data_IF_115751570294
#
_entry.id   IF_115751570294
#
_cell.length_a   1.000
_cell.length_b   1.000
_cell.length_c   1.000
_cell.angle_alpha   90.00
_cell.angle_beta   90.00
_cell.angle_gamma   90.00
#
_symmetry.space_group_name_H-M   'P 1'
#
loop_
_entity.id
_entity.type
_entity.pdbx_description
1 polymer ?
#
# COMPACT_ATOMS: atom_id res chain seq x y z
N UNK A 1 25.60 -2.43 -2.89
CA UNK A 1 24.36 -1.94 -1.84
C UNK A 1 23.45 -3.08 -1.98
N UNK A 2 23.18 -3.66 -0.21
CA UNK A 2 22.08 -4.73 -0.90
C UNK A 2 20.58 -5.12 -1.17
N UNK A 3 19.76 -5.61 -2.01
CA UNK A 3 18.71 -5.13 -2.80
C UNK A 3 17.72 -4.50 -1.98
N UNK A 4 17.29 -4.98 -0.79
CA UNK A 4 16.37 -3.99 0.09
C UNK A 4 17.03 -2.88 0.16
N UNK A 5 18.16 -2.19 0.10
CA UNK A 5 18.23 -0.96 0.28
C UNK A 5 18.34 0.44 -0.50
N UNK A 6 18.54 -1.10 -1.88
CA UNK A 6 18.35 -0.39 -3.09
C UNK A 6 16.13 -0.03 -3.35
N UNK A 7 15.55 -0.87 -2.94
CA UNK A 7 13.89 -0.50 -2.52
C UNK A 7 13.82 0.01 -2.15
N UNK A 8 14.79 0.70 -1.05
CA UNK A 8 13.87 1.43 0.25
C UNK A 8 13.16 2.70 0.07
N UNK A 9 14.21 3.50 -1.02
CA UNK A 9 13.62 4.95 -1.53
C UNK A 9 12.25 4.70 -1.75
N UNK A 10 12.10 3.64 -3.09
CA UNK A 10 10.94 3.45 -3.80
C UNK A 10 9.74 2.67 -2.82
N UNK A 11 10.15 2.36 -1.54
CA UNK A 11 8.98 1.88 -0.88
C UNK A 11 8.57 3.03 -0.16
N UNK A 12 9.38 3.61 0.39
CA UNK A 12 9.17 5.11 1.75
C UNK A 12 8.25 6.26 0.78
N UNK A 13 8.72 6.02 -0.86
CA UNK A 13 7.46 6.87 -1.31
C UNK A 13 6.50 6.72 -1.73
N UNK A 14 6.19 4.85 -1.78
CA UNK A 14 4.91 4.53 -2.38
C UNK A 14 3.79 4.38 -0.73
N UNK A 15 5.09 4.14 0.37
CA UNK A 15 4.26 4.48 1.47
C UNK A 15 3.80 5.89 2.30
N UNK A 16 4.15 7.04 1.79
CA UNK A 16 3.69 8.28 1.70
C UNK A 16 2.77 8.68 0.69
N UNK A 17 2.63 8.20 -0.32
CA UNK A 17 1.50 8.08 -1.63
C UNK A 17 -0.03 7.14 -0.40
N UNK A 18 0.38 6.39 -0.48
CA UNK A 18 -0.95 5.44 0.43
C UNK A 18 -1.36 6.22 1.09
N UNK A 19 -1.13 7.18 1.45
CA UNK A 19 -2.21 8.03 2.84
C UNK A 19 -2.69 9.00 1.71
N UNK A 20 -2.21 9.63 0.57
CA UNK A 20 -3.38 10.85 -0.21
C UNK A 20 -4.83 10.59 -0.47
N UNK A 21 -5.51 11.16 -0.38
CA UNK A 21 -6.86 11.34 0.06
C UNK A 21 -7.11 12.57 -1.29
N UNK A 22 -7.92 11.58 -2.61
CA UNK A 22 -8.59 12.71 -3.35
C UNK A 22 -10.31 13.14 -3.33
N UNK A 23 -10.50 14.28 -4.06
CA UNK A 23 -11.82 14.67 -3.63
C UNK A 23 -12.76 13.59 -4.63
N UNK A 24 -13.97 13.32 -3.94
CA UNK A 24 -15.23 12.75 -4.22
C UNK A 24 -14.89 11.41 -4.15
N UNK A 25 -13.29 10.69 -3.70
CA UNK A 25 -13.97 9.20 -2.81
C UNK A 25 -13.25 9.17 -1.62
N UNK A 26 -13.66 8.09 -0.57
CA UNK A 26 -13.88 8.08 0.61
C UNK A 26 -12.65 7.49 0.96
N UNK A 27 -11.83 8.13 2.15
CA UNK A 27 -10.64 7.49 2.30
C UNK A 27 -9.18 7.63 1.62
N UNK A 28 -8.14 6.78 1.84
CA UNK A 28 -6.61 7.30 1.33
C UNK A 28 -7.19 6.30 -0.05
N UNK A 29 -5.85 6.92 -0.54
CA UNK A 29 -5.72 6.18 -2.28
C UNK A 29 -5.04 4.44 -2.02
N UNK A 30 -4.83 4.08 -1.06
CA UNK A 30 -4.50 2.45 -0.72
C UNK A 30 -5.80 1.89 0.35
N UNK A 31 -6.63 2.30 1.11
CA UNK A 31 -8.08 2.02 1.16
C UNK A 31 -9.01 2.12 0.00
N UNK A 32 -8.50 2.60 -1.48
CA UNK A 32 -9.83 3.07 -2.10
C UNK A 32 -8.93 1.79 -3.29
N UNK A 33 -7.51 1.28 -3.81
CA UNK A 33 -7.39 0.36 -4.15
C UNK A 33 -7.42 -0.87 -3.66
N UNK A 34 -7.20 -0.89 -1.82
CA UNK A 34 -7.38 -2.13 -1.00
C UNK A 34 -8.94 -2.67 -1.36
N UNK A 35 -10.32 -1.48 -1.77
CA UNK A 35 -11.32 -2.59 -1.85
C UNK A 35 -11.75 -2.24 -2.89
N UNK A 36 -10.73 -1.77 -4.35
CA UNK A 36 -11.21 -2.57 -5.41
C UNK A 36 -10.27 -3.84 -5.82
N UNK A 37 -8.93 -4.22 -5.32
CA UNK A 37 -8.50 -5.43 -5.01
C UNK A 37 -9.20 -6.53 -4.72
N UNK A 38 -9.85 -5.97 -3.50
CA UNK A 38 -11.16 -7.68 -2.77
C UNK A 38 -12.42 -7.70 -4.30
N UNK A 39 -12.65 -6.53 -4.28
CA UNK A 39 -13.94 -6.18 -5.36
C UNK A 39 -13.77 -6.92 -6.83
N UNK A 40 -12.13 -6.62 -7.00
CA UNK A 40 -12.07 -7.42 -8.79
C UNK A 40 -11.63 -9.15 -7.92
N UNK A 41 -11.20 -9.58 -6.98
CA UNK A 41 -11.01 -10.98 -6.34
C UNK A 41 -12.09 -11.59 -6.42
N UNK A 42 -13.18 -11.23 -6.05
CA UNK A 42 -14.85 -11.73 -5.39
C UNK A 42 -15.15 -12.07 -6.76
N UNK A 43 -15.14 -11.01 -7.92
CA UNK A 43 -15.49 -10.84 -9.51
C UNK A 43 -14.91 -12.11 -10.37
N UNK A 44 -13.83 -12.72 -9.51
CA UNK A 44 -13.18 -13.69 -10.40
C UNK A 44 -11.83 -13.23 -11.23
N UNK A 45 -11.53 -12.16 -11.10
CA UNK A 45 -10.16 -11.76 -12.03
C UNK A 45 -9.70 -12.30 -11.66
N UNK A 46 -8.22 -12.74 -12.34
CA UNK A 46 -6.90 -13.35 -12.19
C UNK A 46 -6.20 -12.84 -11.21
N UNK A 47 -5.75 -13.58 -10.34
CA UNK A 47 -4.69 -12.94 -9.16
C UNK A 47 -3.75 -12.61 -9.69
N UNK A 48 -3.12 -13.12 -10.47
CA UNK A 48 -1.82 -12.30 -11.07
C UNK A 48 -2.05 -10.76 -12.06
N UNK A 49 -2.92 -10.60 -12.42
CA UNK A 49 -3.46 -9.49 -13.35
C UNK A 49 -3.69 -8.61 -12.17
N UNK A 50 -4.54 -8.82 -11.31
CA UNK A 50 -4.83 -7.70 -10.08
C UNK A 50 -3.51 -7.66 -9.26
N UNK A 51 -2.66 -8.43 -9.24
CA UNK A 51 -1.51 -7.78 -8.57
C UNK A 51 -0.40 -7.37 -9.35
N UNK A 52 -0.06 -7.44 -10.43
CA UNK A 52 0.68 -6.59 -11.35
C UNK A 52 0.10 -5.18 -11.90
N UNK A 53 -1.21 -5.22 -11.94
CA UNK A 53 -1.80 -4.14 -12.14
C UNK A 53 -2.20 -2.98 -10.86
N UNK A 54 -2.52 -3.51 -9.89
CA UNK A 54 -2.40 -2.72 -8.60
C UNK A 54 -0.80 -2.82 -8.46
N UNK A 55 -0.03 -3.07 -8.12
CA UNK A 55 1.34 -2.65 -8.09
C UNK A 55 2.08 -1.57 -8.90
N UNK A 56 1.49 -2.02 -10.20
CA UNK A 56 2.17 -0.98 -11.14
C UNK A 56 1.50 0.33 -10.85
N UNK A 57 0.01 0.29 -10.57
CA UNK A 57 -0.83 1.86 -10.35
C UNK A 57 0.25 2.25 -9.25
N UNK A 58 -0.06 1.41 -7.67
CA UNK A 58 0.95 2.20 -6.64
C UNK A 58 2.35 2.37 -6.73
N UNK A 59 3.26 1.71 -7.35
CA UNK A 59 4.43 2.40 -8.29
C UNK A 59 4.11 4.18 -8.54
N UNK A 60 3.48 3.72 -9.80
CA UNK A 60 3.00 4.96 -10.80
C UNK A 60 2.02 6.14 -9.24
N UNK A 61 1.93 5.98 -8.22
CA UNK A 61 1.04 7.09 -8.13
C UNK A 61 2.46 7.54 -6.97
N UNK A 62 3.79 7.26 -6.25
CA UNK A 62 4.74 7.71 -5.62
C UNK A 62 5.21 8.69 -6.61
N UNK A 63 4.57 9.14 -7.97
CA UNK A 63 5.25 10.54 -8.61
C UNK A 63 3.46 11.01 -8.66
N UNK A 64 2.63 10.35 -8.90
CA UNK A 64 0.99 10.98 -9.67
C UNK A 64 0.49 11.44 -8.93
N UNK A 65 0.45 10.36 -7.62
CA UNK A 65 -1.08 10.43 -6.12
C UNK A 65 -1.98 9.94 -6.81
N UNK A 66 -2.80 11.01 -6.69
CA UNK A 66 -4.34 10.24 -7.22
C UNK A 66 -4.44 10.55 -8.65
N UNK A 67 -3.64 11.13 -9.84
CA UNK A 67 -3.85 11.10 -10.84
C UNK A 67 -3.53 9.62 -11.47
N UNK A 68 -4.84 9.28 -11.78
CA UNK A 68 -4.95 7.79 -13.01
C UNK A 68 -5.66 8.44 -13.84
N UNK A 69 -5.89 6.81 -14.81
CA UNK A 69 -6.49 7.08 -16.43
C UNK A 69 -7.93 7.99 -16.37
N UNK A 70 -8.65 7.90 -14.88
CA UNK A 70 -9.97 8.09 -15.30
C UNK A 70 -9.91 9.93 -14.92
N UNK A 71 -9.04 10.34 -14.16
CA UNK A 71 -8.65 11.76 -13.73
C UNK A 71 -8.69 11.67 -15.07
N UNK A 72 -7.68 11.83 -16.34
CA UNK A 72 -6.28 12.35 -17.43
C UNK A 72 -7.46 12.12 -18.28
N UNK A 73 -8.32 11.28 -18.66
CA UNK A 73 -9.56 11.28 -19.25
C UNK A 73 -10.32 12.00 -19.26
N UNK A 74 -11.11 12.07 -17.83
CA UNK A 74 -11.98 13.53 -17.62
C UNK A 74 -12.20 14.62 -18.17
N UNK A 75 -9.91 14.37 -18.22
CA UNK A 75 -9.60 16.42 -18.11
C UNK A 75 -9.35 16.45 -19.98
N UNK A 76 -9.40 15.17 -20.60
CA UNK A 76 -10.07 15.29 -22.51
C UNK A 76 -8.62 14.80 -22.92
N UNK A 77 -7.76 14.10 -22.62
CA UNK A 77 -6.38 12.96 -22.59
C UNK A 77 -7.53 12.43 -23.67
N UNK A 78 -6.85 11.87 -24.67
CA UNK A 78 -6.96 10.30 -25.14
C UNK A 78 -6.71 8.86 -24.20
N UNK A 79 -6.86 7.93 -24.29
CA UNK A 79 -6.00 6.73 -23.50
C UNK A 79 -4.70 6.45 -23.90
N UNK A 80 -4.48 6.78 -24.85
CA UNK A 80 -3.11 6.61 -25.46
C UNK A 80 -2.50 7.92 -24.89
N UNK A 81 -2.27 8.85 -24.32
CA UNK A 81 -1.92 10.01 -23.67
C UNK A 81 -1.86 9.71 -22.56
N UNK A 82 -3.01 9.62 -21.98
CA UNK A 82 -3.40 9.03 -20.62
C UNK A 82 -1.89 7.63 -19.86
N UNK A 83 -2.27 7.00 -20.63
CA UNK A 83 -1.00 6.14 -20.29
C UNK A 83 0.64 6.25 -20.43
N UNK A 84 0.66 7.32 -21.41
CA UNK A 84 2.09 7.65 -21.72
C UNK A 84 2.30 8.75 -20.17
N UNK A 85 1.22 9.55 -19.75
CA UNK A 85 1.64 9.89 -18.72
C UNK A 85 1.74 9.63 -17.31
N UNK A 86 0.77 7.82 -17.16
CA UNK A 86 1.31 7.02 -16.42
C UNK A 86 2.48 6.08 -16.09
N UNK A 87 2.85 6.09 -17.77
CA UNK A 87 4.45 5.65 -17.89
C UNK A 87 5.27 6.03 -17.37
N UNK A 88 5.19 7.70 -17.83
CA UNK A 88 6.34 8.77 -17.29
C UNK A 88 6.38 8.82 -15.99
N UNK A 89 5.84 8.66 -15.40
CA UNK A 89 5.17 8.44 -13.55
C UNK A 89 5.72 7.29 -13.21
N UNK A 90 6.11 5.95 -13.61
CA UNK A 90 6.38 4.87 -13.34
C UNK A 90 7.58 4.79 -14.08
N UNK A 91 8.11 5.22 -14.59
CA UNK A 91 9.65 4.84 -15.03
C UNK A 91 10.37 6.04 -14.23
N UNK A 92 10.34 7.17 -13.70
CA UNK A 92 10.94 7.77 -13.03
C UNK A 92 11.10 7.45 -11.63
N UNK A 93 10.69 6.42 -11.46
CA UNK A 93 10.91 5.98 -9.72
C UNK A 93 11.10 4.54 -9.96
N UNK A 94 10.79 3.08 -10.67
CA UNK A 94 11.23 1.95 -10.84
C UNK A 94 12.49 1.74 -11.62
N UNK A 95 13.35 2.58 -11.80
CA UNK A 95 15.45 2.11 -11.44
C UNK A 95 15.38 1.43 -10.57
N UNK A 96 14.85 1.30 -9.37
CA UNK A 96 14.99 0.53 -8.62
C UNK A 96 15.00 -1.51 -9.13
N UNK A 97 13.45 -1.17 -9.58
CA UNK A 97 13.08 -2.89 -9.43
C UNK A 97 13.67 -3.60 -10.64
N UNK A 98 13.55 -5.06 -9.91
CA UNK A 98 14.09 -6.40 -10.91
C UNK A 98 13.75 -5.60 -12.34
N UNK A 99 14.38 -6.15 -13.35
CA UNK A 99 14.33 -5.50 -14.92
C UNK A 99 13.17 -6.46 -15.82
N UNK A 100 12.87 -7.42 -15.22
CA UNK A 100 12.11 -8.96 -15.94
C UNK A 100 10.72 -8.35 -14.66
N UNK A 101 10.67 -7.77 -13.84
CA UNK A 101 9.34 -7.45 -12.65
C UNK A 101 8.54 -5.79 -13.31
N UNK A 102 10.05 -5.16 -14.01
CA UNK A 102 9.90 -4.07 -14.35
C UNK A 102 8.78 -3.58 -15.57
N UNK A 103 9.36 -4.69 -16.48
CA UNK A 103 8.66 -4.81 -17.56
C UNK A 103 7.14 -4.90 -17.62
N UNK A 104 7.12 -6.33 -16.79
CA UNK A 104 5.63 -6.97 -16.54
C UNK A 104 5.36 -5.52 -15.96
N UNK A 105 5.29 -5.21 -14.83
CA UNK A 105 4.27 -4.04 -14.18
C UNK A 105 4.08 -2.76 -14.92
N UNK A 106 5.82 -2.15 -15.94
CA UNK A 106 4.80 -1.16 -16.87
C UNK A 106 4.26 -1.88 -18.00
N UNK A 107 3.59 -3.11 -18.43
CA UNK A 107 2.91 -3.33 -19.34
C UNK A 107 1.42 -3.29 -18.68
N UNK A 108 1.82 -3.84 -17.53
CA UNK A 108 -0.17 -3.78 -17.23
C UNK A 108 -0.52 -2.60 -16.32
N UNK A 109 -0.07 -0.89 -16.53
CA UNK A 109 -0.39 0.13 -16.52
C UNK A 109 -1.76 0.53 -17.55
N UNK A 110 -2.59 0.98 -17.06
CA UNK A 110 -3.94 1.28 -17.67
C UNK A 110 -4.88 1.09 -17.23
N UNK A 111 -6.36 1.44 -17.75
CA UNK A 111 -7.39 1.58 -16.89
C UNK A 111 -7.40 0.18 -16.02
N UNK A 112 -8.11 0.42 -14.73
CA UNK A 112 -7.89 -0.46 -13.88
C UNK A 112 -9.81 -1.13 -13.59
N UNK A 113 -10.13 -2.30 -14.36
CA UNK A 113 -11.50 -2.37 -13.59
C UNK A 113 -12.29 -2.27 -12.69
N UNK A 114 -13.15 -1.77 -12.15
CA UNK A 114 -13.93 -1.01 -10.89
C UNK A 114 -15.24 -1.95 -11.13
N UNK A 115 -15.07 -3.34 -10.22
CA UNK A 115 -16.53 -3.67 -9.88
C UNK A 115 -17.35 -2.86 -9.01
N UNK A 116 -18.67 -2.90 -9.34
CA UNK A 116 -19.61 -2.45 -8.55
C UNK A 116 -19.50 -2.65 -7.21
N UNK A 117 -19.83 -3.97 -6.68
CA UNK A 117 -19.43 -5.08 -5.29
C UNK A 117 -18.56 -4.99 -5.17
N UNK A 118 -18.12 -4.20 -3.80
CA UNK A 118 -17.06 -4.38 -2.94
C UNK A 118 -17.46 -4.83 -1.54
N UNK A 119 -16.79 -5.70 -1.37
CA UNK A 119 -17.23 -6.92 -0.05
C UNK A 119 -17.08 -6.02 1.13
N UNK A 120 -17.73 -6.44 2.07
CA UNK A 120 -18.21 -5.63 3.10
C UNK A 120 -17.12 -5.49 4.41
N UNK A 121 -15.86 -6.67 3.90
CA UNK A 121 -14.90 -6.73 4.66
C UNK A 121 -13.92 -5.82 4.14
N UNK A 122 -13.50 -5.50 3.23
CA UNK A 122 -12.84 -4.10 2.28
C UNK A 122 -13.31 -3.20 4.00
N UNK A 123 -14.32 -2.71 3.68
CA UNK A 123 -15.19 -1.86 4.25
C UNK A 123 -14.61 -1.67 5.71
N UNK A 124 -14.90 -3.03 6.26
CA UNK A 124 -14.58 -3.22 7.51
C UNK A 124 -12.86 -2.69 8.14
N UNK A 125 -12.24 -3.47 6.98
CA UNK A 125 -10.43 -3.55 7.78
C UNK A 125 -10.16 -2.05 7.33
N UNK A 126 -10.97 -1.34 6.00
CA UNK A 126 -10.62 0.07 5.82
C UNK A 126 -11.10 0.91 7.32
N UNK A 127 -12.07 1.11 7.93
CA UNK A 127 -12.64 1.45 8.82
C UNK A 127 -11.70 1.07 9.83
N UNK A 128 -11.24 0.03 10.13
CA UNK A 128 -10.37 -0.34 11.81
C UNK A 128 -9.16 0.20 11.48
N UNK A 129 -8.55 1.20 12.37
CA UNK A 129 -6.89 1.78 12.49
C UNK A 129 -6.25 0.39 13.38
N UNK A 130 -4.91 0.58 12.72
CA UNK A 130 -4.08 0.04 13.20
C UNK A 130 -3.90 0.25 14.89
N UNK A 131 -3.18 -0.44 15.85
CA UNK A 131 -3.29 -0.54 16.84
C UNK A 131 -1.77 0.68 17.16
N UNK A 132 -1.15 1.27 16.58
CA UNK A 132 -0.08 1.96 16.60
C UNK A 132 1.32 1.08 17.24
N UNK A 133 2.05 1.91 17.98
CA UNK A 133 3.07 1.19 18.70
C UNK A 133 2.96 0.22 20.30
N UNK A 134 3.35 -0.75 20.18
CA UNK A 134 2.65 -1.40 21.35
C UNK A 134 3.88 -2.47 22.00
N UNK A 135 3.75 -2.77 23.40
CA UNK A 135 4.81 -3.57 23.89
C UNK A 135 4.19 -3.53 25.04
N UNK A 136 4.35 -5.40 25.50
CA UNK A 136 4.19 -5.67 26.66
C UNK A 136 4.02 -5.08 27.89
N UNK A 137 3.89 -4.13 28.82
CA UNK A 137 4.17 -3.73 29.85
C UNK A 137 4.47 -1.76 29.62
N UNK A 138 4.12 -1.62 28.67
CA UNK A 138 4.93 0.35 28.20
C UNK A 138 3.05 0.36 27.58
N UNK A 139 2.91 1.72 27.71
CA UNK A 139 1.69 2.65 27.40
C UNK A 139 1.80 2.57 25.67
N UNK A 140 1.06 2.77 24.97
CA UNK A 140 0.52 2.62 23.63
C UNK A 140 1.13 4.22 22.85
N UNK A 141 1.42 3.73 21.73
CA UNK A 141 1.89 5.43 21.12
C UNK A 141 0.93 5.08 20.16
N UNK A 142 -0.04 5.92 19.37
CA UNK A 142 -0.94 6.19 18.10
C UNK A 142 -0.47 7.93 17.77
N UNK A 143 0.18 7.60 16.59
CA UNK A 143 0.25 8.90 16.17
C UNK A 143 -1.04 8.86 15.17
N UNK A 144 -1.38 10.28 15.05
CA UNK A 144 -2.21 10.59 13.64
C UNK A 144 -1.90 11.29 12.65
N UNK A 145 -2.63 10.78 11.33
CA UNK A 145 -3.48 9.99 10.90
C UNK A 145 -3.43 8.49 11.28
N UNK A 146 -3.90 7.81 11.96
CA UNK A 146 -3.29 6.41 12.24
C UNK A 146 -3.66 5.60 10.36
N UNK A 147 -2.85 4.90 10.44
CA UNK A 147 -2.68 3.78 9.04
C UNK A 147 -4.25 2.62 9.26
N UNK A 148 -4.60 2.73 8.33
CA UNK A 148 -6.11 1.44 8.83
C UNK A 148 -5.89 0.21 8.18
N UNK A 149 -5.81 -1.06 8.41
CA UNK A 149 -5.57 -2.22 7.93
C UNK A 149 -6.20 -2.65 6.52
N UNK A 150 -6.84 -1.23 5.56
CA UNK A 150 -6.62 -1.43 4.18
C UNK A 150 -5.46 -1.03 3.78
N UNK A 151 -4.85 0.45 4.35
CA UNK A 151 -3.89 0.58 3.76
C UNK A 151 -2.31 -0.12 3.97
N UNK A 152 -2.05 -0.92 5.39
CA UNK A 152 -1.42 -1.40 5.19
C UNK A 152 -1.61 -2.70 4.57
N UNK A 153 -2.71 -3.93 4.35
CA UNK A 153 -2.62 -4.80 3.74
C UNK A 153 -2.32 -4.78 2.35
N UNK A 154 -3.15 -3.65 1.51
CA UNK A 154 -2.18 -3.39 0.46
C UNK A 154 -0.89 -2.97 0.30
N UNK A 155 -0.25 -1.89 0.73
CA UNK A 155 0.83 -1.51 0.96
C UNK A 155 2.01 -2.87 1.08
N UNK A 156 1.64 -3.70 1.66
CA UNK A 156 1.96 -4.66 1.79
C UNK A 156 2.20 -5.53 1.06
N UNK A 157 0.75 -6.19 0.38
CA UNK A 157 0.70 -6.62 -1.19
C UNK A 157 1.61 -6.51 -2.07
N UNK A 158 1.80 -4.97 -2.29
CA UNK A 158 1.99 -4.43 -3.27
C UNK A 158 4.04 -4.61 -3.06
N UNK A 159 4.53 -4.17 -1.85
CA UNK A 159 5.88 -4.37 -1.18
C UNK A 159 6.17 -6.02 -1.38
N UNK A 160 5.35 -6.87 -1.47
CA UNK A 160 5.86 -8.26 -1.47
C UNK A 160 5.86 -8.32 -3.47
N UNK A 161 5.41 -8.19 -3.79
CA UNK A 161 5.48 -8.34 -5.50
C UNK A 161 6.41 -7.14 -5.70
N UNK A 162 7.02 -6.24 -5.10
CA UNK A 162 8.28 -5.40 -5.54
C UNK A 162 9.51 -6.08 -4.67
N UNK A 163 9.34 -6.86 -3.74
CA UNK A 163 10.55 -7.59 -3.28
C UNK A 163 10.83 -9.32 -3.57
N UNK A 164 9.76 -9.72 -3.92
CA UNK A 164 9.59 -11.09 -4.57
C UNK A 164 11.30 -11.53 -5.56
N UNK A 165 11.18 -10.79 -6.31
CA UNK A 165 12.44 -11.08 -6.59
C UNK A 165 14.02 -10.87 -6.01
N UNK A 166 14.23 -10.57 -4.86
CA UNK A 166 14.87 -10.19 -4.08
C UNK A 166 14.95 -11.89 -3.62
N UNK A 167 14.24 -12.34 -3.19
CA UNK A 167 14.09 -13.75 -2.53
C UNK A 167 13.85 -14.79 -3.46
N UNK A 168 13.73 -14.76 -4.65
CA UNK A 168 13.31 -15.55 -5.75
C UNK A 168 11.84 -16.14 -5.51
N UNK A 169 11.16 -15.12 -5.57
CA UNK A 169 9.32 -16.05 -5.12
C UNK A 169 8.62 -15.55 -6.07
N UNK A 170 8.00 -16.27 -6.06
CA UNK A 170 7.02 -15.79 -6.85
C UNK A 170 5.88 -14.62 -6.49
N UNK A 171 5.80 -13.67 -7.38
CA UNK A 171 5.14 -12.19 -6.67
C UNK A 171 3.63 -12.05 -6.70
N UNK A 172 2.60 -13.38 -7.29
CA UNK A 172 1.25 -13.25 -6.33
C UNK A 172 1.02 -14.02 -5.34
N UNK A 173 2.04 -14.77 -4.75
CA UNK A 173 1.61 -15.60 -3.58
C UNK A 173 1.25 -14.37 -2.51
N UNK A 174 3.19 -13.71 -2.78
CA UNK A 174 3.27 -12.53 -1.45
C UNK A 174 1.85 -11.47 -1.10
N UNK A 175 1.60 -11.66 -2.68
CA UNK A 175 0.65 -10.39 -2.95
C UNK A 175 -1.18 -11.00 -2.49
N UNK A 176 -1.72 -11.96 -2.64
CA UNK A 176 -2.56 -11.77 -2.17
C UNK A 176 -2.24 -12.47 -0.44
N UNK A 177 -1.43 -13.22 0.02
CA UNK A 177 -1.33 -12.95 1.47
C UNK A 177 -1.23 -11.77 1.97
N UNK A 178 -0.43 -10.45 1.33
CA UNK A 178 -0.63 -9.26 1.91
C UNK A 178 -2.05 -8.39 2.12
N UNK A 179 -2.92 -8.88 0.85
CA UNK A 179 -4.30 -8.47 0.85
C UNK A 179 -5.05 -9.22 2.23
N UNK A 180 -4.62 -10.56 2.73
CA UNK A 180 -5.66 -10.93 3.61
C UNK A 180 -5.03 -11.26 4.52
N UNK A 181 -3.52 -11.05 4.88
CA UNK A 181 -3.21 -12.14 6.53
C UNK A 181 -3.99 -11.44 7.47
N UNK A 182 -4.77 -9.76 7.48
CA UNK A 182 -5.58 -9.03 8.68
C UNK A 182 -6.99 -9.80 8.76
N UNK A 183 -7.15 -10.78 7.54
CA UNK A 183 -9.18 -10.96 7.59
C UNK A 183 -9.50 -11.12 9.19
N UNK A 184 -9.28 -11.73 10.10
CA UNK A 184 -9.15 -11.94 11.33
C UNK A 184 -9.86 -10.65 11.81
N UNK A 185 -9.06 -9.61 11.45
CA UNK A 185 -9.40 -8.11 12.01
C UNK A 185 -10.56 -7.65 11.26
N UNK A 186 -11.16 -8.63 10.52
CA UNK A 186 -13.14 -7.58 10.02
C UNK A 186 -13.93 -7.52 11.62
N UNK A 187 -13.42 -8.77 12.68
CA UNK A 187 -14.35 -9.09 13.87
C UNK A 187 -12.92 -8.30 14.72
N UNK A 188 -11.98 -8.72 14.75
CA UNK A 188 -10.92 -8.50 15.95
C UNK A 188 -10.46 -7.03 15.88
N UNK A 189 -10.67 -6.10 16.71
CA UNK A 189 -10.14 -4.91 17.15
C UNK A 189 -8.49 -5.29 17.19
N UNK A 190 -7.74 -4.38 16.45
CA UNK A 190 -6.16 -4.43 16.63
C UNK A 190 -5.34 -4.03 17.58
N UNK A 191 -5.85 -4.91 18.80
CA UNK A 191 -4.69 -4.48 20.07
C UNK A 191 -3.33 -4.66 20.51
N UNK A 192 -2.62 -4.75 19.13
CA UNK A 192 -1.49 -4.62 18.61
C UNK A 192 -0.54 -6.19 19.83
N UNK A 193 0.89 -5.72 19.77
CA UNK A 193 1.77 -7.27 20.36
C UNK A 193 1.20 -7.24 21.90
N UNK A 194 0.90 -5.94 22.66
CA UNK A 194 0.43 -6.20 24.20
C UNK A 194 -0.99 -7.07 23.74
N UNK A 195 -1.97 -6.86 23.12
CA UNK A 195 -2.98 -7.55 23.20
C UNK A 195 -2.64 -9.19 23.05
N UNK A 196 -1.89 -9.39 21.28
CA UNK A 196 -1.86 -10.72 21.62
C UNK A 196 -1.38 -11.52 22.61
N UNK A 197 -0.11 -11.06 23.27
CA UNK A 197 0.42 -11.51 24.48
C UNK A 197 -0.37 -11.88 25.52
N UNK A 198 -1.89 -11.25 25.90
CA UNK A 198 -2.72 -11.10 26.80
C UNK A 198 -3.49 -12.09 26.40
N UNK A 199 -3.97 -12.26 24.68
CA UNK A 199 -4.41 -13.61 24.28
C UNK A 199 -3.97 -14.85 24.73
N UNK A 200 -2.52 -15.11 24.48
CA UNK A 200 -1.98 -16.03 24.79
C UNK A 200 -2.02 -16.93 24.08
N UNK A 201 -2.36 -18.37 25.07
CA UNK A 201 -2.73 -19.65 24.23
C UNK A 201 -4.31 -19.79 23.44
N UNK A 202 -4.92 -18.59 23.41
CA UNK A 202 -6.30 -18.25 22.89
C UNK A 202 -6.66 -17.55 21.22
N UNK A 203 -5.18 -17.02 21.46
CA UNK A 203 -4.67 -16.39 20.19
C UNK A 203 -5.27 -16.49 18.65
N UNK A 204 -4.82 -18.15 18.76
CA UNK A 204 -4.34 -18.72 17.32
C UNK A 204 -6.13 -18.88 17.26
N UNK A 205 -6.65 -19.69 18.23
CA UNK A 205 -8.13 -20.22 17.80
C UNK A 205 -8.92 -19.43 17.58
N UNK A 206 -8.52 -17.82 18.27
CA UNK A 206 -9.72 -16.82 18.01
C UNK A 206 -9.25 -16.19 16.63
N UNK A 207 -8.27 -16.27 15.65
CA UNK A 207 -7.66 -15.57 14.62
C UNK A 207 -8.27 -16.51 13.97
N UNK A 208 -8.28 -17.91 14.03
CA UNK A 208 -8.20 -19.47 12.92
C UNK A 208 -9.81 -18.94 12.78
N UNK A 209 -10.64 -19.31 13.91
CA UNK A 209 -12.34 -18.91 13.83
C UNK A 209 -13.06 -17.90 12.97
N UNK A 210 -11.86 -16.60 13.38
CA UNK A 210 -12.56 -15.30 12.62
C UNK A 210 -12.40 -15.13 11.22
N UNK A 211 -10.72 -15.62 10.42
CA UNK A 211 -10.33 -15.89 9.70
C UNK A 211 -11.60 -16.78 8.50
N UNK A 212 -11.80 -17.94 8.99
CA UNK A 212 -12.88 -19.46 8.55
C UNK A 212 -14.01 -18.83 8.54
N UNK A 213 -14.73 -17.49 9.70
CA UNK A 213 -15.44 -16.90 8.58
C UNK A 213 -15.65 -15.61 7.78
N UNK A 214 -14.75 -15.29 7.85
CA UNK A 214 -14.66 -14.07 6.55
C UNK A 214 -14.22 -15.41 5.03
N UNK A 215 -13.58 -15.94 5.25
CA UNK A 215 -13.04 -17.11 3.97
C UNK A 215 -14.77 -17.65 3.43
N UNK A 216 -15.70 -18.35 4.63
CA UNK A 216 -16.55 -18.81 3.99
C UNK A 216 -17.86 -17.87 3.29
N UNK A 217 -17.61 -16.75 3.54
CA UNK A 217 -18.31 -15.55 2.66
C UNK A 217 -17.92 -15.13 1.43
N UNK A 218 -16.78 -16.09 1.22
CA UNK A 218 -16.16 -15.79 -0.15
C UNK A 218 -16.28 -16.62 -1.21
N UNK A 219 -16.20 -16.22 -2.57
CA UNK A 219 -16.22 -17.49 -3.93
C UNK A 219 -15.52 -18.91 -3.61
N UNK A 220 -15.99 -19.78 -3.42
CA UNK A 220 -15.43 -21.12 -3.28
C UNK A 220 -14.02 -21.21 -3.99
N UNK A 221 -13.31 -21.05 -5.09
CA UNK A 221 -11.83 -20.91 -5.85
C UNK A 221 -11.25 -19.90 -5.11
N UNK A 222 -11.60 -19.13 -4.60
CA UNK A 222 -11.10 -17.61 -3.98
C UNK A 222 -10.58 -18.18 -2.77
N UNK A 223 -11.44 -18.50 -1.55
CA UNK A 223 -11.39 -18.89 -0.73
C UNK A 223 -9.94 -20.38 0.12
N UNK A 224 -10.41 -20.87 -1.25
CA UNK A 224 -9.31 -21.99 -1.43
C UNK A 224 -7.82 -21.14 -1.68
N UNK A 225 -7.55 -20.69 -2.61
CA UNK A 225 -6.47 -19.87 -2.86
C UNK A 225 -5.90 -18.71 -1.50
N UNK A 226 -6.93 -17.97 -1.19
CA UNK A 226 -6.51 -17.46 -0.09
C UNK A 226 -6.06 -18.31 1.36
N UNK A 227 -6.84 -19.75 1.61
CA UNK A 227 -6.29 -20.63 2.84
C UNK A 227 -4.71 -20.75 2.49
N UNK A 228 -4.73 -21.30 0.86
CA UNK A 228 -3.26 -21.84 0.81
C UNK A 228 -2.34 -20.58 1.04
N UNK A 229 -2.14 -19.56 0.70
CA UNK A 229 -1.32 -18.49 0.91
C UNK A 229 -1.26 -18.09 2.61
N UNK A 230 -2.69 -18.19 3.30
CA UNK A 230 -2.89 -17.53 4.23
C UNK A 230 -1.54 -18.92 5.64
N UNK A 231 -1.24 -20.19 5.08
CA UNK A 231 -0.88 -21.49 5.71
C UNK A 231 0.60 -20.90 5.65
N UNK A 232 1.27 -19.77 4.80
CA UNK A 232 2.59 -19.45 4.49
C UNK A 232 2.83 -18.22 5.63
N UNK A 233 1.92 -17.85 6.13
CA UNK A 233 1.96 -16.80 7.16
C UNK A 233 2.93 -17.24 8.32
N UNK A 234 2.94 -18.55 9.13
CA UNK A 234 3.35 -18.88 10.41
C UNK A 234 4.89 -19.16 10.33
N UNK A 235 5.71 -18.67 9.09
CA UNK A 235 7.15 -19.06 8.80
C UNK A 235 7.63 -18.49 7.98
N UNK A 236 9.06 -18.51 7.57
CA UNK A 236 9.94 -18.19 6.42
C UNK A 236 10.78 -18.84 5.64
N UNK A 237 10.24 -20.24 5.82
CA UNK A 237 10.96 -21.41 4.92
C UNK A 237 11.17 -21.36 3.41
N UNK A 238 10.05 -20.90 3.08
CA UNK A 238 10.02 -20.87 1.52
C UNK A 238 10.20 -19.34 1.13
N UNK A 239 10.42 -18.86 -0.42
CA UNK A 239 10.47 -17.63 -0.89
C UNK A 239 9.03 -16.72 -0.90
N UNK A 240 7.89 -17.46 -1.03
CA UNK A 240 6.96 -16.57 -1.07
C UNK A 240 7.01 -15.99 0.48
N UNK A 241 6.81 -17.23 1.51
CA UNK A 241 6.82 -16.49 2.87
C UNK A 241 7.74 -15.19 3.32
N UNK A 242 8.94 -15.22 2.66
CA UNK A 242 10.00 -14.63 3.10
C UNK A 242 9.66 -12.89 2.78
N UNK A 243 8.98 -12.93 0.99
CA UNK A 243 8.70 -11.84 0.13
C UNK A 243 7.39 -11.28 1.11
N UNK A 244 6.74 -12.13 2.17
CA UNK A 244 5.47 -11.23 2.89
C UNK A 244 6.10 -10.79 3.76
N UNK A 245 7.45 -11.57 4.50
CA UNK A 245 6.87 -11.46 5.31
C UNK A 245 8.52 -10.04 5.63
N UNK A 246 9.30 -9.98 4.39
CA UNK A 246 9.92 -8.69 4.47
C UNK A 246 9.08 -7.35 4.35
N UNK A 247 7.93 -7.86 3.32
CA UNK A 247 7.17 -6.54 2.83
C UNK A 247 6.33 -6.09 3.98
N UNK A 248 5.92 -6.52 5.25
CA UNK A 248 5.26 -6.41 6.32
C UNK A 248 6.12 -5.75 7.37
N UNK A 249 7.24 -6.09 7.40
CA UNK A 249 8.04 -5.35 8.38
C UNK A 249 8.76 -4.53 7.86
N UNK A 250 8.94 -4.58 6.68
CA UNK A 250 9.36 -3.15 5.57
C UNK A 250 8.01 -1.74 5.90
N UNK A 251 7.14 -2.28 5.57
CA UNK A 251 6.09 -1.09 5.52
C UNK A 251 5.55 -0.94 7.23
N UNK A 252 5.70 -1.98 8.01
CA UNK A 252 5.81 -1.11 9.71
C UNK A 252 6.86 -0.08 10.10
N UNK A 253 7.89 -0.49 9.78
CA UNK A 253 9.06 0.31 10.11
C UNK A 253 9.41 1.43 9.10
N UNK A 254 9.06 1.30 8.13
CA UNK A 254 8.67 2.64 7.10
C UNK A 254 7.60 4.06 7.34
N UNK A 255 6.62 2.99 8.08
CA UNK A 255 5.69 3.39 8.44
C UNK A 255 6.40 4.76 10.22
N UNK A 256 6.62 3.97 10.38
CA UNK A 256 7.98 4.75 12.34
C UNK A 256 8.79 6.54 11.56
N UNK A 257 9.22 5.59 10.45
CA UNK A 257 9.79 6.51 9.70
C UNK A 257 9.41 7.92 9.14
N UNK A 258 8.36 7.73 8.48
CA UNK A 258 7.34 8.32 7.82
C UNK A 258 6.74 9.53 9.20
N UNK A 259 6.93 8.97 10.59
CA UNK A 259 6.08 9.58 11.09
C UNK A 259 7.46 10.73 12.16
N UNK A 260 8.29 9.99 12.36
CA UNK A 260 9.58 10.53 12.55
C UNK A 260 10.06 12.06 11.75
N UNK A 261 9.83 11.62 10.11
CA UNK A 261 10.37 12.61 9.74
C UNK A 261 9.64 13.74 9.06
N UNK A 262 7.96 13.11 9.33
CA UNK A 262 7.04 14.44 9.00
C UNK A 262 7.08 14.95 10.34
N UNK A 263 7.59 14.55 12.03
CA UNK A 263 7.83 15.43 13.07
C UNK A 263 9.06 16.26 13.05
N UNK A 264 9.80 15.72 12.14
CA UNK A 264 10.94 16.39 11.82
C UNK A 264 11.13 18.04 10.74
N UNK A 265 10.05 18.15 10.08
CA UNK A 265 9.73 18.43 8.90
C UNK A 265 9.93 20.19 9.10
N UNK A 266 10.59 20.82 8.44
CA UNK A 266 11.33 22.40 8.58
C UNK A 266 11.38 22.85 7.09
N UNK A 267 11.13 24.20 7.61
CA UNK A 267 10.44 25.39 6.90
C UNK A 267 11.93 25.44 5.44
N UNK A 268 12.80 25.31 5.80
CA UNK A 268 14.25 25.25 5.10
C UNK A 268 14.24 23.44 4.03
N UNK A 269 13.65 22.91 4.67
CA UNK A 269 13.21 21.65 4.19
C UNK A 269 12.22 22.02 2.65
N UNK A 270 11.18 22.86 3.06
CA UNK A 270 9.49 22.53 2.15
C UNK A 270 10.61 23.46 1.45
N UNK A 271 11.46 24.83 1.72
CA UNK A 271 11.48 26.09 0.81
C UNK A 271 12.75 25.55 -0.42
N UNK A 272 13.57 24.87 0.28
CA UNK A 272 15.10 24.65 -0.12
C UNK A 272 15.43 23.55 -0.92
N UNK A 273 14.71 22.73 -0.30
CA UNK A 273 14.93 20.74 -0.84
C UNK A 273 13.66 20.76 -1.72
N UNK A 274 12.57 20.98 -1.64
CA UNK A 274 11.44 20.42 -2.14
C UNK A 274 10.83 21.90 -3.16
N UNK A 275 11.02 22.59 -3.04
CA UNK A 275 11.10 24.20 -4.02
C UNK A 275 9.82 24.53 -3.33
N UNK A 276 9.03 24.65 -2.72
CA UNK A 276 7.57 24.91 -2.62
C UNK A 276 7.00 26.65 -3.06
N UNK A 277 7.87 27.31 -3.17
CA UNK A 277 8.30 28.46 -4.45
C UNK A 277 8.61 27.79 -5.65
N UNK A 278 8.41 27.03 -6.52
CA UNK A 278 8.90 26.57 -7.57
C UNK A 278 8.93 27.23 -8.82
N UNK A 279 9.88 26.95 -9.52
CA UNK A 279 10.21 28.20 -11.06
C UNK A 279 8.56 27.94 -11.57
N UNK A 280 7.96 28.88 -12.15
CA UNK A 280 6.73 29.42 -12.62
C UNK A 280 6.67 30.60 -13.18
N UNK A 281 6.00 31.23 -13.90
CA UNK A 281 5.44 32.72 -14.61
C UNK A 281 5.41 33.82 -13.15
N UNK A 282 4.76 33.15 -11.98
CA UNK A 282 4.81 33.71 -11.11
C UNK A 282 5.70 34.29 -9.83
N UNK A 283 7.23 33.54 -10.26
CA UNK A 283 7.90 32.75 -8.95
C UNK A 283 8.72 34.01 -8.35
N UNK A 284 8.89 35.00 -8.92
CA UNK A 284 9.29 36.40 -8.61
C UNK A 284 8.51 37.08 -8.03
N UNK A 285 7.20 37.45 -8.09
CA UNK A 285 6.39 38.10 -7.31
C UNK A 285 6.23 37.28 -5.98
N UNK A 286 5.91 36.01 -5.81
CA UNK A 286 5.98 34.90 -5.20
C UNK A 286 7.33 35.17 -3.81
N UNK A 287 8.24 35.37 -4.38
CA UNK A 287 9.50 35.89 -3.73
C UNK A 287 9.56 37.19 -3.24
N UNK A 288 9.31 38.04 -4.06
CA UNK A 288 9.34 39.59 -3.52
C UNK A 288 8.16 39.49 -1.97
N UNK A 289 6.93 38.82 -2.34
CA UNK A 289 5.81 38.42 -1.28
C UNK A 289 6.85 37.84 -0.04
N UNK A 290 7.70 36.69 -0.08
CA UNK A 290 8.26 36.22 1.34
C UNK A 290 9.37 37.55 1.56
N UNK A 291 10.06 38.28 0.67
CA UNK A 291 10.87 39.16 1.26
C UNK A 291 10.38 40.30 1.71
N UNK A 292 8.96 40.81 1.67
CA UNK A 292 8.36 41.82 2.52
C UNK A 292 7.74 41.34 3.50
N UNK A 293 7.01 40.17 3.17
CA UNK A 293 6.64 39.57 4.87
C UNK A 293 7.92 39.06 5.70
N UNK A 294 9.46 39.23 5.57
CA UNK A 294 10.42 38.50 6.45
C UNK A 294 10.69 37.50 6.53
N UNK A 295 10.25 36.42 5.29
CA UNK A 295 10.53 34.98 5.21
C UNK A 295 11.43 34.74 4.49
#
# INVERSE_FOLDING_TARGET
MHPFAQLRPLLAEIGDAKRVRVAGAPGSLAEQSFARTWARLVAGEDVADVAYSETAAAVTRARLAGIDTGVLTTAGLSEGEALDVLRRGFDEVAGPLDAGLRERLRAALGPQSCPAAVPALAGSLNAQPRAGATAPGKPRIVVEPPESHGDHCLTVAVYGVLVAPVVGADPVAPFLLGVAHHLHNVVLPDAGFAGEVLLGNALERVMATLEERELAALPGPLAARVREVLALRPGAEVPEARAFHAADVLDRVLQVHHHARAAAFTSAQALDDLELVHAGPVQAYHLDVLAAAGL
#
